data_IF_472793614141
#
_entry.id   IF_472793614141
#
_cell.length_a   1.000
_cell.length_b   1.000
_cell.length_c   1.000
_cell.angle_alpha   90.00
_cell.angle_beta   90.00
_cell.angle_gamma   90.00
#
_symmetry.space_group_name_H-M   'P 1'
#
loop_
_entity.id
_entity.type
_entity.pdbx_description
1 polymer ?
#
# COMPACT_ATOMS: atom_id res chain seq x y z
N UNK A 1 39.43 10.28 55.49
CA UNK A 1 39.55 9.73 54.43
C UNK A 1 38.77 8.08 54.56
N UNK A 2 38.29 7.89 53.83
CA UNK A 2 37.11 7.55 52.73
C UNK A 2 36.06 6.28 53.08
N UNK A 3 34.63 6.90 53.22
CA UNK A 3 33.77 6.09 53.27
C UNK A 3 33.65 5.14 51.81
N UNK A 4 34.33 3.66 51.75
CA UNK A 4 33.62 2.80 50.23
C UNK A 4 32.21 2.78 50.24
N UNK A 5 31.27 3.80 48.84
CA UNK A 5 30.46 2.98 48.91
C UNK A 5 30.15 1.90 48.25
N UNK A 6 29.47 0.60 49.06
CA UNK A 6 29.30 -0.45 48.56
C UNK A 6 28.29 0.10 47.44
N UNK A 7 28.34 0.07 46.25
CA UNK A 7 27.52 -0.47 44.99
C UNK A 7 26.45 -1.33 45.04
N UNK A 8 25.12 -1.63 45.67
CA UNK A 8 24.78 -2.74 45.43
C UNK A 8 23.56 -2.21 43.81
N UNK A 9 23.59 -3.51 43.06
CA UNK A 9 23.51 -3.53 42.01
C UNK A 9 21.93 -3.41 41.78
N UNK A 10 21.36 -2.74 41.75
CA UNK A 10 19.74 -2.54 41.81
C UNK A 10 19.25 -3.40 40.25
N UNK A 11 18.81 -4.32 40.78
CA UNK A 11 18.66 -4.86 39.65
C UNK A 11 17.61 -4.44 38.93
N UNK A 12 17.76 -3.44 37.77
CA UNK A 12 16.59 -2.93 36.68
C UNK A 12 15.95 -3.84 36.49
N UNK A 13 14.66 -3.91 37.09
CA UNK A 13 13.50 -4.32 36.56
C UNK A 13 13.03 -4.17 35.38
N UNK A 14 13.07 -5.24 33.96
CA UNK A 14 12.63 -4.74 32.92
C UNK A 14 11.00 -4.65 32.83
N UNK A 15 9.87 -3.76 33.70
CA UNK A 15 8.79 -3.98 34.03
C UNK A 15 8.68 -2.35 33.01
N UNK A 16 8.65 -2.41 31.84
CA UNK A 16 7.91 -1.82 30.47
C UNK A 16 6.65 -0.80 31.49
N UNK A 17 6.15 0.56 31.31
CA UNK A 17 5.12 0.56 32.04
C UNK A 17 4.08 0.05 31.20
N UNK A 18 3.53 -0.58 31.83
CA UNK A 18 2.01 -1.20 31.22
C UNK A 18 1.10 -0.05 30.21
N UNK A 19 1.74 0.08 28.83
CA UNK A 19 0.49 0.90 28.41
C UNK A 19 -0.54 1.05 28.28
N UNK A 20 -1.31 2.28 28.38
CA UNK A 20 -2.80 2.21 28.69
C UNK A 20 -3.32 1.96 27.36
N UNK A 21 -4.23 1.31 27.39
CA UNK A 21 -4.90 0.34 26.75
C UNK A 21 -6.06 1.72 25.56
N UNK A 22 -5.56 1.98 24.55
CA UNK A 22 -6.32 2.40 23.39
C UNK A 22 -7.11 2.20 22.75
N UNK A 23 -8.00 2.90 22.30
CA UNK A 23 -8.68 2.52 21.22
C UNK A 23 -8.31 2.03 19.67
N UNK A 24 -9.08 1.58 19.03
CA UNK A 24 -8.53 0.80 17.77
C UNK A 24 -8.30 2.27 16.97
N UNK A 25 -9.10 3.39 16.89
CA UNK A 25 -9.30 4.73 16.10
C UNK A 25 -7.59 5.04 16.80
N UNK A 26 -7.42 5.25 17.96
CA UNK A 26 -6.47 5.95 18.51
C UNK A 26 -5.22 5.35 18.01
N UNK A 27 -5.00 3.91 18.01
CA UNK A 27 -3.74 2.83 17.32
C UNK A 27 -3.84 3.26 15.76
N UNK A 28 -4.89 3.52 15.60
CA UNK A 28 -4.75 3.79 13.69
C UNK A 28 -4.54 5.05 13.53
N UNK A 29 -5.08 6.19 14.18
CA UNK A 29 -3.82 7.00 14.31
C UNK A 29 -2.50 7.73 14.44
N UNK A 30 -2.42 6.26 15.66
CA UNK A 30 -1.06 6.24 15.79
C UNK A 30 0.11 5.91 14.53
N UNK A 31 -0.59 4.91 14.01
CA UNK A 31 -0.14 4.05 12.72
C UNK A 31 0.09 5.03 11.64
N UNK A 32 -0.87 5.36 11.37
CA UNK A 32 -0.64 6.26 10.23
C UNK A 32 0.42 7.46 10.61
N UNK A 33 0.76 8.02 11.71
CA UNK A 33 1.24 8.99 12.04
C UNK A 33 2.92 8.45 11.73
N UNK A 34 3.11 7.04 12.16
CA UNK A 34 4.36 6.77 11.96
C UNK A 34 4.60 6.25 10.50
N UNK A 35 3.47 5.64 9.86
CA UNK A 35 3.36 5.50 8.23
C UNK A 35 4.12 7.16 7.31
N UNK A 36 3.67 8.16 8.47
CA UNK A 36 3.72 9.22 7.64
C UNK A 36 5.10 9.77 7.55
N UNK A 37 5.83 9.37 9.15
CA UNK A 37 7.42 9.32 9.05
C UNK A 37 8.27 8.60 8.76
N UNK A 38 7.53 7.76 7.90
CA UNK A 38 8.49 6.64 7.18
C UNK A 38 8.38 7.15 5.65
N UNK A 39 7.77 8.32 5.43
CA UNK A 39 7.96 9.10 4.09
C UNK A 39 6.67 8.12 3.22
N UNK A 40 5.86 7.22 3.39
CA UNK A 40 5.32 6.25 2.55
C UNK A 40 4.03 7.25 1.81
N UNK A 41 4.04 6.62 0.76
CA UNK A 41 3.50 7.79 -0.61
C UNK A 41 1.93 7.81 -0.08
N UNK A 42 1.14 8.55 0.06
CA UNK A 42 -0.43 9.10 0.37
C UNK A 42 -1.52 7.60 0.04
N UNK A 43 -1.01 7.26 -1.05
CA UNK A 43 -1.61 6.58 -1.53
C UNK A 43 -1.65 4.94 -0.62
N UNK A 44 -0.52 5.17 -0.21
CA UNK A 44 0.03 3.69 0.68
C UNK A 44 -0.68 3.74 1.78
N UNK A 45 -0.95 5.45 2.40
CA UNK A 45 -1.51 5.46 3.60
C UNK A 45 -2.88 5.25 3.55
N UNK A 46 -3.61 5.87 2.44
CA UNK A 46 -4.61 5.60 2.45
C UNK A 46 -5.52 4.03 2.19
N UNK A 47 -4.47 3.55 1.40
CA UNK A 47 -4.87 1.80 1.25
C UNK A 47 -4.82 1.31 3.01
N UNK A 48 -3.87 1.69 3.82
CA UNK A 48 -3.47 0.98 4.80
C UNK A 48 -5.22 1.30 5.97
N UNK A 49 -4.88 2.83 5.85
CA UNK A 49 -6.36 3.29 6.76
C UNK A 49 -7.52 2.78 6.24
N UNK A 50 -7.69 2.07 4.92
CA UNK A 50 -9.05 1.79 4.27
C UNK A 50 -9.32 0.42 5.06
N UNK A 51 -7.98 -0.59 4.90
CA UNK A 51 -7.80 -2.08 5.33
C UNK A 51 -8.51 -2.14 7.14
N UNK A 52 -7.62 -1.23 7.93
CA UNK A 52 -8.17 -1.10 8.89
C UNK A 52 -9.38 -1.21 9.17
N UNK A 53 -10.11 0.16 8.52
CA UNK A 53 -11.80 0.24 8.87
C UNK A 53 -12.44 -0.57 8.25
N UNK A 54 -11.69 -1.08 6.81
CA UNK A 54 -13.06 -2.25 6.70
C UNK A 54 -12.91 -3.52 7.26
N UNK A 55 -12.08 -3.95 7.76
CA UNK A 55 -11.73 -4.82 9.00
C UNK A 55 -12.90 -4.59 10.31
N UNK A 56 -12.70 -3.30 10.79
CA UNK A 56 -13.28 -3.31 11.47
C UNK A 56 -15.15 -3.28 11.36
N UNK A 57 -15.51 -2.48 10.08
CA UNK A 57 -16.88 -2.26 9.61
C UNK A 57 -17.55 -3.83 9.48
N UNK A 58 -16.56 -4.93 8.75
CA UNK A 58 -16.79 -6.44 8.52
C UNK A 58 -17.05 -7.42 10.13
N UNK A 59 -16.34 -6.64 10.92
CA UNK A 59 -16.32 -7.73 12.36
C UNK A 59 -18.00 -6.73 13.06
N UNK A 60 -18.13 -5.08 12.31
CA UNK A 60 -19.70 -4.59 13.19
C UNK A 60 -20.82 -5.61 12.17
N UNK A 61 -20.90 -5.96 11.07
CA UNK A 61 -21.48 -6.27 9.86
C UNK A 61 -22.05 -7.74 10.32
N UNK A 62 -21.16 -8.40 11.15
CA UNK A 62 -21.09 -9.84 11.74
C UNK A 62 -21.81 -10.32 13.20
N UNK A 63 -21.63 -8.74 13.90
CA UNK A 63 -21.75 -8.76 14.97
C UNK A 63 -20.96 -9.43 15.83
N UNK A 64 -19.40 -9.47 15.63
CA UNK A 64 -18.32 -9.78 16.08
C UNK A 64 -17.52 -8.94 16.83
N UNK A 65 -17.48 -9.43 18.25
CA UNK A 65 -17.03 -8.42 19.14
C UNK A 65 -15.04 -8.32 18.24
N UNK A 66 -14.69 -7.00 18.55
CA UNK A 66 -13.42 -6.69 17.46
C UNK A 66 -12.84 -5.97 19.06
N UNK A 67 -12.04 -7.10 19.34
CA UNK A 67 -10.91 -6.18 20.15
C UNK A 67 -9.16 -6.60 19.89
N UNK A 68 -8.93 -5.09 19.46
CA UNK A 68 -7.53 -5.50 18.89
C UNK A 68 -6.50 -6.17 20.06
N UNK A 69 -6.66 -6.67 21.52
CA UNK A 69 -5.12 -7.10 21.92
C UNK A 69 -6.00 -8.40 22.20
N UNK A 70 -6.70 -9.01 21.91
CA UNK A 70 -7.14 -10.44 22.08
C UNK A 70 -7.25 -11.27 20.76
N UNK A 71 -7.81 -10.56 19.52
CA UNK A 71 -8.02 -11.10 18.39
C UNK A 71 -6.75 -11.93 17.73
N UNK A 72 -7.55 -13.26 17.51
CA UNK A 72 -6.23 -14.34 16.40
C UNK A 72 -6.11 -13.78 15.07
N UNK A 73 -5.22 -14.56 14.47
CA UNK A 73 -5.64 -14.84 12.93
C UNK A 73 -6.24 -15.84 12.06
N UNK A 74 -6.79 -16.50 13.28
CA UNK A 74 -8.33 -17.07 12.95
C UNK A 74 -9.40 -16.70 12.87
N UNK A 75 -9.38 -15.43 13.96
CA UNK A 75 -10.14 -14.50 13.58
C UNK A 75 -10.22 -13.58 12.59
N UNK A 76 -9.20 -13.20 12.09
CA UNK A 76 -9.08 -12.26 10.80
C UNK A 76 -9.37 -12.89 9.90
N UNK A 77 -8.83 -14.19 9.78
CA UNK A 77 -9.31 -14.94 8.48
C UNK A 77 -10.91 -15.29 8.28
N UNK A 78 -11.14 -15.75 9.38
CA UNK A 78 -13.23 -15.68 9.47
C UNK A 78 -13.74 -15.06 9.20
N UNK A 79 -13.56 -13.10 10.21
CA UNK A 79 -14.44 -12.51 10.29
C UNK A 79 -13.81 -11.68 8.82
N UNK A 80 -13.14 -11.19 8.40
CA UNK A 80 -12.36 -10.66 7.69
C UNK A 80 -11.88 -11.15 6.25
N UNK A 81 -11.27 -12.16 6.39
CA UNK A 81 -10.68 -12.25 4.95
C UNK A 81 -12.09 -13.20 4.07
N UNK A 82 -12.70 -14.14 4.52
CA UNK A 82 -13.62 -15.11 4.41
C UNK A 82 -14.97 -14.18 3.67
N UNK A 83 -15.22 -13.26 4.96
CA UNK A 83 -16.27 -12.05 4.56
C UNK A 83 -15.93 -11.51 3.19
N UNK A 84 -14.64 -10.74 2.71
CA UNK A 84 -14.48 -10.23 1.58
C UNK A 84 -14.91 -10.86 0.84
N UNK A 85 -14.39 -12.47 0.53
CA UNK A 85 -14.32 -13.43 -0.30
C UNK A 85 -16.13 -13.72 -0.69
N UNK A 86 -17.15 -13.92 0.43
CA UNK A 86 -18.44 -13.94 0.45
C UNK A 86 -19.10 -12.63 -0.24
N UNK A 87 -18.45 -11.34 -0.26
CA UNK A 87 -18.99 -10.16 -0.82
C UNK A 87 -18.99 -10.05 -1.92
N UNK A 88 -17.91 -11.03 -2.83
CA UNK A 88 -17.20 -11.14 -4.04
C UNK A 88 -16.19 -10.00 -4.66
N UNK A 89 -15.39 -9.56 -3.89
CA UNK A 89 -14.65 -9.28 -4.16
C UNK A 89 -13.26 -9.57 -4.13
N UNK A 90 -12.61 -9.25 -5.32
CA UNK A 90 -11.38 -9.47 -6.29
C UNK A 90 -10.51 -10.14 -5.60
N UNK A 91 -9.63 -11.08 -5.61
CA UNK A 91 -8.27 -11.36 -5.05
C UNK A 91 -7.64 -10.91 -5.10
N UNK A 92 -7.36 -9.65 -6.02
CA UNK A 92 -6.08 -8.60 -5.48
C UNK A 92 -6.96 -7.33 -4.47
N UNK A 93 -8.11 -7.25 -4.63
CA UNK A 93 -8.47 -6.29 -3.61
C UNK A 93 -8.28 -6.88 -2.38
N UNK A 94 -8.77 -8.06 -2.11
CA UNK A 94 -8.71 -9.01 -0.56
C UNK A 94 -7.09 -8.57 -0.47
N UNK A 95 -6.03 -9.06 -1.31
CA UNK A 95 -4.85 -9.21 -0.94
C UNK A 95 -4.07 -7.73 -0.41
N UNK A 96 -4.75 -6.77 -1.24
CA UNK A 96 -4.28 -5.14 -1.05
C UNK A 96 -4.60 -4.78 0.54
N UNK A 97 -5.99 -5.29 0.81
CA UNK A 97 -6.47 -5.55 2.13
C UNK A 97 -5.90 -5.83 3.21
N UNK A 98 -5.21 -7.64 2.76
CA UNK A 98 -4.37 -8.35 3.65
C UNK A 98 -3.01 -7.80 4.09
N UNK A 99 -2.62 -6.86 3.38
CA UNK A 99 -1.26 -6.30 3.30
C UNK A 99 -1.79 -5.02 3.94
N UNK A 100 -2.57 -4.28 4.02
CA UNK A 100 -2.32 -3.29 5.04
C UNK A 100 -2.47 -3.72 6.38
N UNK A 101 -3.53 -4.79 6.91
CA UNK A 101 -4.07 -5.16 8.04
C UNK A 101 -2.53 -6.12 8.59
N UNK A 102 -1.94 -6.52 7.66
CA UNK A 102 -0.41 -6.96 7.67
C UNK A 102 0.88 -5.68 8.84
N UNK A 103 0.67 -4.59 7.93
CA UNK A 103 1.49 -3.89 8.04
C UNK A 103 0.69 -3.43 9.37
N UNK A 104 -0.14 -2.84 9.87
CA UNK A 104 -1.07 -2.45 10.76
C UNK A 104 -0.63 -3.61 12.27
N UNK A 105 -0.90 -4.58 12.35
CA UNK A 105 -0.37 -5.59 13.59
C UNK A 105 0.75 -6.07 13.13
N UNK A 106 1.89 -5.71 12.43
CA UNK A 106 3.49 -5.93 12.74
C UNK A 106 4.10 -4.47 13.89
N UNK A 107 2.97 -3.00 12.81
CA UNK A 107 3.37 -1.83 13.94
C UNK A 107 2.75 -2.08 14.99
N UNK A 108 1.49 -2.92 15.90
CA UNK A 108 1.29 -2.93 17.01
C UNK A 108 1.96 -3.84 17.46
N UNK A 109 2.81 -4.94 17.02
CA UNK A 109 3.75 -6.18 17.55
C UNK A 109 5.09 -5.22 17.67
N UNK A 110 5.17 -4.51 17.11
CA UNK A 110 6.51 -3.80 17.15
C UNK A 110 6.85 -2.94 18.31
N UNK A 111 6.07 -1.93 18.45
CA UNK A 111 5.50 -1.19 19.58
C UNK A 111 5.17 -1.60 20.46
N UNK A 112 5.21 -3.13 21.09
CA UNK A 112 4.31 -3.85 21.93
C UNK A 112 2.97 -2.96 22.43
N UNK A 113 2.20 -3.03 21.53
CA UNK A 113 0.83 -3.14 21.96
C UNK A 113 0.22 -4.28 21.62
N UNK A 114 0.54 -4.89 21.16
CA UNK A 114 0.20 -6.68 21.20
C UNK A 114 1.40 -7.77 21.51
N UNK A 115 0.88 -8.61 22.19
CA UNK A 115 2.49 -9.36 22.21
C UNK A 115 2.38 -10.49 21.45
N UNK A 116 1.51 -11.11 20.21
CA UNK A 116 1.65 -12.25 19.09
C UNK A 116 1.33 -10.91 18.09
N UNK A 117 2.76 -11.93 17.22
CA UNK A 117 2.82 -11.11 15.75
C UNK A 117 1.76 -12.08 15.03
N UNK A 118 0.63 -11.50 14.62
CA UNK A 118 -0.79 -11.78 14.18
C UNK A 118 -0.47 -11.40 12.61
N UNK A 119 0.87 -10.57 12.56
CA UNK A 119 0.52 -10.48 10.84
C UNK A 119 1.71 -11.53 10.36
N UNK A 120 2.19 -12.29 10.59
CA UNK A 120 3.26 -13.87 9.92
C UNK A 120 2.39 -14.37 9.47
N UNK A 121 1.09 -15.01 10.50
CA UNK A 121 0.00 -15.96 10.10
C UNK A 121 -0.85 -15.73 8.96
N UNK A 122 -1.26 -14.03 8.74
CA UNK A 122 -2.22 -13.46 7.50
C UNK A 122 -1.40 -13.83 6.02
N UNK A 123 -1.47 -14.88 5.14
CA UNK A 123 -1.17 -15.45 4.32
C UNK A 123 -2.05 -14.67 3.24
N UNK A 124 -1.72 -14.03 2.23
CA UNK A 124 -2.51 -13.59 0.74
C UNK A 124 -3.13 -14.98 0.40
N UNK A 125 -4.50 -14.60 -0.18
CA UNK A 125 -5.13 -15.66 -1.07
C UNK A 125 -4.05 -15.82 -2.38
N UNK A 126 -4.60 -16.81 -3.10
CA UNK A 126 -4.21 -17.46 -4.23
C UNK A 126 -5.12 -16.33 -5.34
N UNK A 127 -4.07 -15.61 -5.58
CA UNK A 127 -5.26 -14.66 -6.85
C UNK A 127 -4.77 -15.52 -8.05
N UNK A 128 -5.79 -16.04 -9.07
CA UNK A 128 -5.66 -16.22 -10.35
C UNK A 128 -4.95 -14.75 -11.10
N UNK A 129 -3.79 -15.65 -11.52
CA UNK A 129 -2.43 -14.51 -12.64
C UNK A 129 -3.98 -14.26 -13.67
N UNK A 130 -4.53 -12.65 -13.65
CA UNK A 130 -5.16 -12.60 -15.37
C UNK A 130 -3.75 -12.90 -15.96
N UNK A 131 -4.03 -13.03 -17.03
CA UNK A 131 -2.73 -12.64 -18.20
C UNK A 131 -3.81 -11.62 -18.95
N UNK A 132 -2.93 -10.35 -18.86
CA UNK A 132 -3.19 -9.42 -19.72
C UNK A 132 -3.30 -10.35 -20.75
N UNK A 133 -3.63 -10.06 -21.71
CA UNK A 133 -3.77 -10.68 -23.38
C UNK A 133 -2.86 -9.14 -24.18
N UNK A 134 -1.79 -9.13 -24.80
CA UNK A 134 -1.08 -8.31 -25.24
C UNK A 134 -1.75 -8.28 -26.56
N UNK A 135 -1.59 -7.12 -27.29
CA UNK A 135 -2.05 -6.27 -28.53
C UNK A 135 -1.17 -7.05 -29.65
N UNK A 136 -1.92 -7.69 -31.08
CA UNK A 136 -1.05 -7.84 -31.95
C UNK A 136 -0.76 -6.70 -32.83
N UNK A 137 0.03 -6.73 -33.62
CA UNK A 137 0.36 -5.48 -34.39
C UNK A 137 -0.76 -4.87 -35.30
N UNK A 138 -1.89 -5.54 -35.55
CA UNK A 138 -2.51 -5.18 -36.58
C UNK A 138 -3.90 -4.22 -35.35
N UNK A 139 -3.93 -4.68 -34.11
CA UNK A 139 -4.86 -4.47 -33.38
C UNK A 139 -3.61 -2.70 -32.83
N UNK A 140 -2.82 -2.80 -32.80
CA UNK A 140 -1.98 -1.60 -32.32
C UNK A 140 -1.88 -0.77 -33.44
N UNK A 141 -2.15 -0.82 -34.59
CA UNK A 141 -2.28 -0.06 -35.77
C UNK A 141 -3.86 0.54 -36.12
N UNK A 142 -5.00 -0.33 -35.83
CA UNK A 142 -6.05 0.00 -35.40
C UNK A 142 -6.42 0.91 -34.70
N UNK A 143 -6.01 0.87 -32.89
CA UNK A 143 -5.94 1.49 -32.11
C UNK A 143 -5.11 2.98 -32.17
N UNK A 144 -4.23 2.84 -32.78
CA UNK A 144 -3.20 4.56 -33.30
C UNK A 144 -4.17 5.45 -34.28
N UNK A 145 -5.04 4.42 -35.06
CA UNK A 145 -5.59 4.72 -36.42
C UNK A 145 -7.00 5.86 -35.81
N UNK A 146 -7.15 5.74 -34.49
CA UNK A 146 -8.69 6.14 -34.03
C UNK A 146 -8.57 7.65 -33.96
N UNK A 147 -8.12 8.38 -33.37
CA UNK A 147 -7.64 9.61 -33.09
C UNK A 147 -7.66 10.85 -34.07
N UNK A 148 -8.47 11.33 -34.53
CA UNK A 148 -9.02 12.52 -35.72
C UNK A 148 -7.36 13.61 -35.05
N UNK A 149 -6.46 13.12 -36.01
CA UNK A 149 -4.68 14.43 -36.57
C UNK A 149 -5.26 15.09 -36.24
N UNK A 150 -6.82 16.23 -36.70
CA UNK A 150 -6.49 16.83 -37.40
C UNK A 150 -6.89 17.85 -36.55
N UNK A 151 -7.65 17.44 -35.74
CA UNK A 151 -7.79 18.03 -33.93
C UNK A 151 -6.85 18.16 -33.23
N UNK A 152 -6.93 19.07 -32.37
CA UNK A 152 -5.97 19.32 -31.59
C UNK A 152 -6.19 18.29 -30.45
N UNK A 153 -7.10 18.00 -30.01
CA UNK A 153 -6.96 16.54 -28.85
C UNK A 153 -6.66 15.29 -29.36
N UNK A 154 -7.41 14.92 -31.21
CA UNK A 154 -7.31 13.68 -31.11
C UNK A 154 -5.40 13.70 -31.75
N UNK A 155 -4.93 15.00 -31.75
CA UNK A 155 -2.84 14.80 -32.08
C UNK A 155 -2.35 14.45 -31.21
N UNK A 156 -3.06 14.86 -30.25
CA UNK A 156 -2.58 14.75 -28.51
C UNK A 156 -2.90 13.35 -28.14
N UNK A 157 -4.12 12.79 -28.16
CA UNK A 157 -4.28 11.64 -27.89
C UNK A 157 -3.63 10.43 -28.64
N UNK A 158 -3.14 10.64 -30.15
CA UNK A 158 -2.11 9.65 -30.27
C UNK A 158 -0.93 10.25 -30.21
N UNK A 159 -0.10 10.93 -29.73
CA UNK A 159 1.18 11.14 -29.43
C UNK A 159 1.65 10.53 -27.95
N UNK A 160 0.08 10.76 -27.55
CA UNK A 160 0.19 9.79 -25.86
C UNK A 160 0.34 8.47 -26.13
N UNK A 161 -0.58 8.36 -27.08
CA UNK A 161 -0.22 6.65 -27.19
C UNK A 161 0.91 5.88 -28.16
N UNK A 162 1.39 7.72 -28.84
CA UNK A 162 2.91 6.24 -29.24
C UNK A 162 3.67 6.66 -28.23
N UNK A 163 3.86 7.73 -27.51
CA UNK A 163 4.93 7.83 -26.52
C UNK A 163 4.90 6.74 -25.43
N UNK A 164 3.57 5.94 -25.35
CA UNK A 164 3.03 4.89 -24.21
C UNK A 164 3.34 3.74 -25.14
N UNK A 165 3.51 3.59 -25.99
CA UNK A 165 4.27 2.49 -27.19
C UNK A 165 5.58 2.33 -26.92
N UNK A 166 6.19 3.04 -27.62
CA UNK A 166 7.69 3.59 -27.50
C UNK A 166 8.58 3.25 -26.68
N UNK A 167 7.90 4.09 -25.14
CA UNK A 167 8.62 4.23 -24.29
C UNK A 167 8.12 2.97 -22.70
N UNK A 168 7.31 2.84 -23.17
CA UNK A 168 6.82 1.78 -21.98
C UNK A 168 6.85 2.13 -20.48
N UNK A 169 6.46 3.60 -20.88
CA UNK A 169 6.42 4.37 -19.61
C UNK A 169 4.94 3.90 -18.89
N UNK A 170 5.17 4.41 -17.62
CA UNK A 170 3.28 4.28 -16.60
C UNK A 170 2.30 5.85 -17.00
N UNK A 171 1.08 5.01 -17.50
CA UNK A 171 0.63 6.67 -17.81
C UNK A 171 0.36 7.69 -16.54
N UNK A 172 0.70 7.69 -14.93
CA UNK A 172 1.06 8.38 -14.28
C UNK A 172 1.99 9.46 -14.90
N UNK A 173 3.50 8.75 -15.30
CA UNK A 173 4.51 8.95 -15.68
C UNK A 173 4.13 10.38 -16.86
N UNK A 174 3.77 9.72 -17.46
CA UNK A 174 3.15 10.31 -19.10
C UNK A 174 1.85 11.52 -18.68
N UNK A 175 1.28 11.88 -17.92
CA UNK A 175 0.53 12.84 -17.29
C UNK A 175 0.86 14.10 -16.35
N UNK A 176 2.21 12.92 -15.91
CA UNK A 176 3.30 14.52 -15.43
C UNK A 176 4.42 15.07 -16.11
N UNK A 177 4.46 14.65 -17.62
CA UNK A 177 5.16 14.83 -18.12
C UNK A 177 5.20 16.54 -18.34
N UNK A 178 6.32 17.05 -18.39
CA UNK A 178 7.07 18.52 -18.28
C UNK A 178 7.72 18.65 -19.67
N UNK A 179 7.76 19.77 -20.70
CA UNK A 179 8.28 20.46 -21.53
C UNK A 179 9.69 20.36 -20.98
N UNK A 180 10.36 20.08 -20.14
CA UNK A 180 11.63 20.18 -19.37
C UNK A 180 12.45 19.65 -19.32
N UNK A 181 11.11 17.64 -19.30
CA UNK A 181 11.87 16.32 -18.74
C UNK A 181 11.99 16.07 -20.00
N UNK A 182 12.18 16.82 -21.64
CA UNK A 182 12.23 16.38 -23.00
C UNK A 182 13.48 17.52 -23.74
N UNK A 183 14.45 15.88 -23.56
CA UNK A 183 15.73 16.43 -24.07
C UNK A 183 16.04 16.22 -25.59
N UNK A 184 15.77 16.67 -26.30
CA UNK A 184 15.97 16.56 -28.11
C UNK A 184 17.62 16.73 -28.48
N UNK A 185 18.27 15.70 -28.88
CA UNK A 185 19.66 15.17 -28.93
C UNK A 185 19.79 15.29 -30.68
N UNK A 186 19.90 15.83 -31.47
CA UNK A 186 19.98 16.14 -32.63
C UNK A 186 20.74 15.17 -33.19
N UNK A 187 21.26 13.92 -33.07
CA UNK A 187 21.83 13.14 -33.39
C UNK A 187 21.27 11.44 -33.62
N UNK A 188 20.18 11.48 -32.75
CA UNK A 188 19.37 10.10 -32.58
C UNK A 188 18.26 10.64 -32.02
N UNK A 189 17.06 10.45 -32.68
CA UNK A 189 15.78 10.71 -32.02
C UNK A 189 15.10 9.94 -30.79
N UNK A 190 16.64 9.70 -29.54
CA UNK A 190 16.66 9.27 -29.03
C UNK A 190 15.94 9.98 -27.32
N UNK A 191 14.43 10.25 -26.56
CA UNK A 191 14.43 10.93 -26.13
C UNK A 191 14.54 10.04 -24.68
N UNK A 192 15.19 10.65 -24.24
CA UNK A 192 15.81 10.37 -22.73
C UNK A 192 14.69 11.20 -21.41
N UNK A 193 13.65 10.60 -21.43
CA UNK A 193 12.45 11.04 -20.58
C UNK A 193 13.48 10.85 -18.94
N UNK A 194 14.25 11.65 -17.79
CA UNK A 194 14.84 11.44 -16.89
C UNK A 194 13.56 12.42 -16.32
N UNK A 195 12.50 11.29 -15.76
CA UNK A 195 11.07 11.18 -14.65
C UNK A 195 11.52 11.43 -13.38
N UNK A 196 12.02 12.52 -12.85
CA UNK A 196 11.93 12.45 -11.24
C UNK A 196 10.33 12.18 -10.74
N UNK A 197 10.39 10.71 -9.77
CA UNK A 197 9.60 10.13 -9.06
C UNK A 197 9.65 11.08 -8.12
N UNK A 198 8.66 12.06 -8.32
CA UNK A 198 8.19 12.79 -6.52
C UNK A 198 8.20 11.67 -5.92
N UNK A 199 8.40 11.28 -4.98
CA UNK A 199 8.17 10.90 -3.77
C UNK A 199 7.18 11.31 -3.01
#
# INVERSE_FOLDING_TARGET
MTKRRQNVLVSVDSSSPAKRKLSLDDLLQSFILDCKAKNLSILTLKVYEDSVLRMKEAFQEQQMPLDIYTVTSRDIKNYFIAYMINQGKSDNTVNSRIKGIKQFFKYLFTEGWITQNIADELHVVKAEKLMIQTFTKEQVADLLAQPDRNTFTGFRDYTMMMILLETGMRISELCNLKIGDIFFKKSTYKIRLNIKVSA
#
